data_IF_919640371026
#
_entry.id   IF_919640371026
#
_cell.length_a   1.000
_cell.length_b   1.000
_cell.length_c   1.000
_cell.angle_alpha   90.00
_cell.angle_beta   90.00
_cell.angle_gamma   90.00
#
_symmetry.space_group_name_H-M   'P 1'
#
loop_
_entity.id
_entity.type
_entity.pdbx_description
1 polymer ?
#
# COMPACT_ATOMS: atom_id res chain seq x y z
N UNK A 1 42.63 45.72 3.80
CA UNK A 1 41.90 44.72 2.83
C UNK A 1 42.36 42.94 3.23
N UNK A 2 41.49 42.39 3.08
CA UNK A 2 41.65 40.71 3.21
C UNK A 2 41.37 40.17 4.63
N UNK A 3 39.99 39.26 4.84
CA UNK A 3 39.66 38.02 5.44
C UNK A 3 38.39 37.80 5.61
N UNK A 4 37.12 37.34 4.49
CA UNK A 4 37.53 36.01 4.08
C UNK A 4 36.86 35.02 4.49
N UNK A 5 35.52 34.94 4.82
CA UNK A 5 34.67 34.11 4.50
C UNK A 5 34.96 32.39 5.30
N UNK A 6 34.09 32.07 6.46
CA UNK A 6 34.03 30.58 7.34
C UNK A 6 33.25 30.54 7.84
N UNK A 7 32.01 30.44 7.42
CA UNK A 7 30.95 29.69 8.27
C UNK A 7 30.13 29.42 7.90
N UNK A 8 30.17 28.26 6.45
CA UNK A 8 28.68 27.68 6.48
C UNK A 8 28.68 26.28 5.39
N UNK A 9 29.48 25.80 6.96
CA UNK A 9 29.38 23.88 6.23
C UNK A 9 29.45 23.50 7.46
N UNK A 10 28.13 23.09 8.49
CA UNK A 10 28.05 22.41 9.64
C UNK A 10 26.49 22.16 9.32
N UNK A 11 25.99 21.98 8.21
CA UNK A 11 23.65 21.96 8.27
C UNK A 11 23.81 20.61 7.50
N UNK A 12 24.67 20.18 6.64
CA UNK A 12 24.25 19.56 5.40
C UNK A 12 24.58 17.80 5.67
N UNK A 13 24.86 17.40 6.81
CA UNK A 13 24.88 15.98 7.26
C UNK A 13 24.08 14.76 7.65
N UNK A 14 22.74 15.43 7.97
CA UNK A 14 21.94 15.26 8.74
C UNK A 14 20.21 15.42 7.83
N UNK A 15 20.90 15.39 6.71
CA UNK A 15 19.18 15.31 5.99
C UNK A 15 19.36 14.34 4.85
N UNK A 16 20.71 13.41 4.69
CA UNK A 16 21.00 12.25 4.26
C UNK A 16 20.56 11.06 3.89
N UNK A 17 20.03 10.85 5.30
CA UNK A 17 19.99 9.47 5.59
C UNK A 17 18.24 9.20 6.10
N UNK A 18 17.30 10.31 5.85
CA UNK A 18 16.00 10.18 6.11
C UNK A 18 15.79 9.73 4.40
N UNK A 19 16.12 9.73 3.27
CA UNK A 19 15.53 9.74 1.82
C UNK A 19 15.62 8.30 1.65
N UNK A 20 16.64 7.07 2.41
CA UNK A 20 16.68 5.87 2.38
C UNK A 20 15.45 4.90 3.05
N UNK A 21 14.36 5.55 3.66
CA UNK A 21 13.03 4.46 3.97
C UNK A 21 12.39 4.28 2.86
N UNK A 22 13.13 2.77 2.21
CA UNK A 22 12.45 2.15 1.38
C UNK A 22 10.97 2.14 1.19
N UNK A 23 10.50 3.01 0.15
CA UNK A 23 8.98 2.49 -0.41
C UNK A 23 8.59 0.88 0.32
N UNK A 24 7.83 1.13 1.71
CA UNK A 24 7.62 -0.17 2.15
C UNK A 24 5.75 -0.13 1.35
N UNK A 25 5.33 -1.60 1.47
CA UNK A 25 3.65 -0.97 1.74
C UNK A 25 3.54 -0.87 3.31
N UNK A 26 2.67 0.46 3.36
CA UNK A 26 2.30 0.87 4.35
C UNK A 26 1.26 -0.24 4.81
N UNK A 27 1.38 -0.91 6.21
CA UNK A 27 0.39 -1.89 7.17
C UNK A 27 -0.79 -1.07 6.90
N UNK A 28 -1.90 -1.85 7.45
CA UNK A 28 -3.31 -1.50 7.99
C UNK A 28 -3.40 -0.16 8.68
N UNK A 29 -2.45 -0.44 9.80
CA UNK A 29 -2.91 0.90 10.87
C UNK A 29 -2.04 2.46 10.22
N UNK A 30 -0.49 1.58 9.80
CA UNK A 30 -0.10 3.22 9.43
C UNK A 30 -1.23 3.60 8.40
N UNK A 31 -2.00 2.83 6.95
CA UNK A 31 -2.92 3.40 6.12
C UNK A 31 -4.58 4.28 7.40
N UNK A 32 -4.39 3.61 8.25
CA UNK A 32 -5.48 4.24 8.92
C UNK A 32 -5.19 5.51 9.50
N UNK A 33 -4.20 5.73 10.02
CA UNK A 33 -3.62 7.08 10.55
C UNK A 33 -2.95 7.94 9.91
N UNK A 34 -3.02 7.98 8.78
CA UNK A 34 -2.46 8.90 7.49
C UNK A 34 -3.64 9.18 6.42
N UNK A 35 -4.84 8.20 6.74
CA UNK A 35 -6.26 8.60 6.41
C UNK A 35 -6.92 9.41 7.52
N UNK A 36 -6.69 9.23 8.59
CA UNK A 36 -7.41 10.14 9.69
C UNK A 36 -6.96 11.75 9.69
N UNK A 37 -5.56 11.45 9.50
CA UNK A 37 -4.79 13.02 9.22
C UNK A 37 -5.18 13.69 8.15
N UNK A 38 -5.35 13.23 6.97
CA UNK A 38 -6.12 13.79 6.21
C UNK A 38 -7.21 14.49 6.23
N UNK A 39 -8.43 14.17 6.79
CA UNK A 39 -9.59 14.74 7.59
C UNK A 39 -9.28 15.56 8.15
N UNK A 40 -8.53 16.49 9.05
CA UNK A 40 -8.49 17.63 9.70
C UNK A 40 -7.83 18.89 9.24
N UNK A 41 -9.29 19.48 8.86
CA UNK A 41 -9.41 21.16 8.72
C UNK A 41 -10.87 21.39 8.19
N UNK A 42 -11.59 21.91 9.15
CA UNK A 42 -11.22 23.17 10.59
C UNK A 42 -12.34 23.04 11.26
N UNK A 43 -12.58 23.12 12.39
CA UNK A 43 -12.23 24.49 13.35
C UNK A 43 -11.79 24.56 14.79
N UNK A 44 -11.63 25.27 15.38
CA UNK A 44 -11.91 25.48 16.81
C UNK A 44 -11.11 24.75 17.92
N UNK A 45 -9.45 25.38 18.31
CA UNK A 45 -8.95 25.31 19.85
C UNK A 45 -10.59 25.97 20.72
N UNK A 46 -10.35 25.55 22.46
CA UNK A 46 -9.28 25.33 22.97
C UNK A 46 -10.32 24.94 24.44
N UNK A 47 -9.84 24.78 25.90
CA UNK A 47 -9.28 23.68 26.44
C UNK A 47 -9.61 23.57 27.85
N UNK A 48 -9.46 21.85 28.15
CA UNK A 48 -9.65 21.95 29.69
C UNK A 48 -8.27 20.97 30.35
N UNK A 49 -8.02 21.72 30.93
CA UNK A 49 -6.45 20.76 31.56
C UNK A 49 -6.60 19.91 32.69
N UNK A 50 -5.84 18.90 32.56
CA UNK A 50 -5.36 18.52 33.92
C UNK A 50 -4.23 17.89 33.54
N UNK A 51 -3.24 18.21 34.63
CA UNK A 51 -2.03 17.77 34.79
C UNK A 51 -1.43 16.84 36.46
N UNK A 52 -1.55 15.29 36.21
CA UNK A 52 -0.52 15.38 36.76
C UNK A 52 0.29 14.03 36.59
N UNK A 53 1.95 14.46 37.01
CA UNK A 53 2.93 13.11 36.56
C UNK A 53 3.54 12.48 37.93
N UNK A 54 4.34 11.51 37.59
CA UNK A 54 4.71 10.25 36.82
C UNK A 54 5.06 9.09 37.82
N UNK A 55 4.96 8.27 37.75
CA UNK A 55 5.62 7.17 38.17
C UNK A 55 6.54 6.08 37.34
N UNK A 56 8.18 5.85 38.07
CA UNK A 56 9.21 5.40 37.20
C UNK A 56 8.87 4.02 37.74
N UNK A 57 10.04 2.93 36.72
CA UNK A 57 10.87 1.65 36.86
C UNK A 57 9.64 0.77 36.59
N UNK A 58 10.66 -0.49 35.89
CA UNK A 58 11.74 -0.86 35.36
C UNK A 58 11.68 -1.71 34.48
N UNK A 59 12.85 -2.06 33.94
CA UNK A 59 13.26 -2.30 32.62
C UNK A 59 13.03 -4.05 32.36
N UNK A 60 12.61 -4.73 31.60
CA UNK A 60 13.22 -5.68 30.61
C UNK A 60 13.06 -5.82 29.36
N UNK A 61 14.56 -4.95 28.68
CA UNK A 61 14.42 -5.50 27.27
C UNK A 61 15.05 -6.95 26.93
N UNK A 62 14.19 -7.51 26.58
CA UNK A 62 13.87 -8.20 26.05
C UNK A 62 13.67 -7.38 24.04
N UNK A 63 13.88 -7.06 23.17
CA UNK A 63 13.77 -6.50 21.78
C UNK A 63 13.57 -7.45 21.14
N UNK A 64 12.07 -7.39 20.56
CA UNK A 64 11.99 -8.60 19.41
C UNK A 64 12.38 -7.41 18.01
N UNK A 65 12.96 -8.23 17.75
CA UNK A 65 13.40 -8.01 15.73
C UNK A 65 11.93 -7.72 15.50
N UNK A 66 11.47 -6.26 15.19
CA UNK A 66 10.08 -6.17 14.15
C UNK A 66 9.74 -7.10 13.14
N UNK A 67 9.31 -8.04 13.68
CA UNK A 67 8.21 -9.01 12.66
C UNK A 67 8.40 -9.37 11.51
N UNK A 68 8.59 -10.53 11.59
CA UNK A 68 9.47 -11.53 10.58
C UNK A 68 7.96 -11.04 9.19
N UNK A 69 8.84 -11.02 8.14
CA UNK A 69 8.13 -11.11 6.64
C UNK A 69 6.73 -11.44 6.58
N UNK A 70 5.92 -11.11 5.81
CA UNK A 70 4.56 -12.11 5.06
C UNK A 70 5.12 -13.31 5.22
N UNK A 71 4.31 -14.31 5.42
CA UNK A 71 4.78 -15.95 5.69
C UNK A 71 4.15 -16.30 3.69
N UNK A 72 3.82 -15.78 3.14
CA UNK A 72 3.59 -15.94 1.43
C UNK A 72 5.03 -15.49 1.27
N UNK A 73 5.39 -16.06 -0.27
CA UNK A 73 6.37 -16.11 -1.25
C UNK A 73 5.45 -14.75 -1.95
N UNK A 74 6.09 -13.81 -2.26
CA UNK A 74 5.46 -12.73 -3.02
C UNK A 74 5.25 -12.77 -4.16
N UNK A 75 4.06 -12.47 -4.39
CA UNK A 75 3.15 -12.62 -5.94
C UNK A 75 4.15 -11.96 -6.66
N UNK A 76 4.07 -13.48 -7.91
CA UNK A 76 4.49 -12.94 -8.87
C UNK A 76 4.59 -13.76 -10.58
N UNK A 77 4.74 -12.89 -11.72
CA UNK A 77 4.15 -13.72 -12.87
C UNK A 77 2.80 -12.73 -13.24
N UNK A 78 2.16 -13.55 -14.27
CA UNK A 78 0.64 -13.05 -15.14
C UNK A 78 -0.43 -13.81 -14.13
N UNK A 79 -1.39 -13.02 -13.25
CA UNK A 79 -2.82 -13.14 -13.32
C UNK A 79 -4.02 -12.87 -13.91
N UNK A 80 -4.45 -14.24 -14.12
CA UNK A 80 -5.79 -13.48 -15.06
C UNK A 80 -7.43 -13.87 -14.28
N UNK A 81 -8.08 -12.74 -15.03
CA UNK A 81 -9.39 -13.40 -14.35
C UNK A 81 -10.51 -12.44 -14.36
N UNK A 82 -11.85 -12.26 -14.53
CA UNK A 82 -12.86 -11.73 -14.98
C UNK A 82 -13.52 -11.25 -13.38
N UNK A 83 -13.13 -9.72 -12.91
CA UNK A 83 -13.67 -9.27 -11.69
C UNK A 83 -15.02 -8.52 -12.25
N UNK A 84 -15.75 -9.24 -10.75
CA UNK A 84 -17.11 -8.10 -10.49
C UNK A 84 -16.77 -6.86 -11.13
N UNK A 85 -17.69 -6.12 -11.51
CA UNK A 85 -17.73 -4.77 -11.96
C UNK A 85 -19.60 -4.64 -12.06
N UNK A 86 -20.03 -3.41 -11.01
CA UNK A 86 -21.32 -2.99 -10.59
C UNK A 86 -22.14 -2.55 -11.67
N UNK A 87 -21.57 -1.98 -12.52
CA UNK A 87 -22.71 -1.10 -13.99
C UNK A 87 -21.81 -1.77 -14.97
N UNK A 88 -21.05 -2.98 -15.17
CA UNK A 88 -20.93 -3.41 -16.17
C UNK A 88 -21.10 -5.05 -15.83
N UNK A 89 -20.96 -5.66 -17.28
CA UNK A 89 -20.80 -7.29 -17.38
C UNK A 89 -19.84 -8.10 -16.63
N UNK A 90 -18.69 -7.09 -16.89
CA UNK A 90 -17.58 -7.74 -16.11
C UNK A 90 -16.18 -6.53 -16.15
N UNK A 91 -14.94 -7.18 -15.50
CA UNK A 91 -13.89 -6.78 -16.21
C UNK A 91 -12.63 -7.74 -16.10
N UNK A 92 -12.33 -8.34 -17.50
CA UNK A 92 -11.33 -9.08 -17.18
C UNK A 92 -10.17 -8.12 -17.46
N UNK A 93 -9.57 -9.17 -16.33
CA UNK A 93 -8.59 -8.09 -16.06
C UNK A 93 -7.17 -8.81 -16.38
N UNK A 94 -6.08 -8.65 -16.81
CA UNK A 94 -4.38 -9.17 -16.92
C UNK A 94 -3.67 -8.58 -15.88
N UNK A 95 -3.05 -8.92 -14.87
CA UNK A 95 -2.11 -7.96 -13.89
C UNK A 95 -0.82 -8.82 -14.24
N UNK A 96 0.52 -8.48 -14.47
CA UNK A 96 1.67 -9.04 -14.31
C UNK A 96 2.21 -8.19 -13.29
N UNK A 97 2.62 -9.06 -12.21
CA UNK A 97 3.68 -8.60 -11.33
C UNK A 97 5.09 -9.21 -11.56
N UNK A 98 5.94 -8.09 -11.47
CA UNK A 98 7.51 -8.30 -11.58
C UNK A 98 8.21 -7.91 -10.30
N UNK A 99 8.80 -9.13 -9.57
CA UNK A 99 9.02 -8.89 -8.36
C UNK A 99 10.63 -7.60 -8.37
N UNK A 100 10.70 -7.35 -7.70
CA UNK A 100 12.00 -6.07 -7.45
C UNK A 100 13.17 -6.90 -6.72
N UNK A 101 14.15 -6.33 -6.38
CA UNK A 101 15.86 -6.68 -6.14
C UNK A 101 14.87 -6.86 -4.13
N UNK A 102 14.06 -6.48 -3.81
CA UNK A 102 13.26 -6.26 -2.46
C UNK A 102 12.52 -7.64 -2.18
N UNK A 103 11.67 -8.53 -1.85
CA UNK A 103 10.45 -9.63 -2.03
C UNK A 103 9.54 -8.95 -1.85
N UNK A 104 8.95 -7.31 -1.23
CA UNK A 104 8.49 -6.92 -0.53
C UNK A 104 7.75 -6.09 -1.24
N UNK A 105 8.38 -5.49 -2.63
CA UNK A 105 7.72 -4.61 -3.75
C UNK A 105 8.35 -4.89 -5.08
N UNK A 106 7.55 -4.13 -6.14
CA UNK A 106 7.66 -4.62 -7.32
C UNK A 106 7.56 -3.51 -8.09
N UNK A 107 7.63 -3.85 -9.68
CA UNK A 107 6.36 -2.91 -10.37
C UNK A 107 5.20 -4.18 -11.29
N UNK A 108 4.37 -3.59 -11.66
CA UNK A 108 3.14 -4.17 -12.41
C UNK A 108 2.98 -3.61 -13.62
N UNK A 109 2.52 -4.98 -14.54
CA UNK A 109 1.57 -3.56 -15.86
C UNK A 109 0.25 -4.42 -15.35
N UNK A 110 -1.01 -3.79 -16.09
CA UNK A 110 -2.26 -4.45 -16.18
C UNK A 110 -2.87 -4.08 -17.47
N UNK A 111 -3.90 -4.78 -17.68
CA UNK A 111 -4.52 -4.66 -18.76
C UNK A 111 -6.02 -4.87 -18.23
N UNK A 112 -7.10 -3.94 -18.90
CA UNK A 112 -8.63 -4.29 -18.06
C UNK A 112 -8.97 -3.87 -19.24
N UNK A 113 -10.28 -4.86 -20.04
CA UNK A 113 -11.04 -4.63 -20.22
C UNK A 113 -12.60 -4.76 -19.71
N UNK A 114 -13.59 -3.76 -19.89
CA UNK A 114 -14.55 -3.37 -19.42
C UNK A 114 -15.64 -3.93 -20.45
N UNK A 115 -16.21 -5.18 -19.99
CA UNK A 115 -17.09 -5.34 -20.90
C UNK A 115 -18.64 -5.03 -20.83
N UNK A 116 -19.18 -4.59 -22.08
CA UNK A 116 -20.44 -4.35 -22.45
C UNK A 116 -20.62 -2.88 -22.68
N UNK A 117 -19.11 -2.03 -22.73
CA UNK A 117 -18.59 -0.62 -22.77
C UNK A 117 -18.08 -0.23 -24.73
N UNK A 118 -18.75 0.85 -25.14
CA UNK A 118 -17.66 1.10 -26.54
C UNK A 118 -16.76 0.65 -26.46
N UNK A 119 -16.05 0.77 -27.39
CA UNK A 119 -14.35 0.10 -27.66
C UNK A 119 -13.44 0.95 -27.72
N UNK A 120 -13.68 2.24 -27.72
CA UNK A 120 -12.93 3.50 -27.17
C UNK A 120 -12.62 3.83 -25.73
N UNK A 121 -13.34 2.80 -24.96
CA UNK A 121 -13.30 2.85 -23.52
C UNK A 121 -13.57 1.82 -22.97
N UNK A 122 -13.17 0.26 -23.40
CA UNK A 122 -13.60 -0.53 -23.23
C UNK A 122 -12.20 -1.15 -22.84
N UNK A 123 -10.48 -0.95 -22.94
CA UNK A 123 -10.10 -0.70 -22.74
C UNK A 123 -9.01 -0.17 -21.93
N UNK A 124 -8.01 -0.06 -20.53
CA UNK A 124 -7.81 0.62 -19.97
C UNK A 124 -6.33 -0.26 -19.65
N UNK A 125 -5.15 -0.16 -20.03
CA UNK A 125 -4.27 0.18 -19.74
C UNK A 125 -2.96 0.56 -18.43
N UNK A 126 -2.76 0.18 -17.45
CA UNK A 126 -1.87 0.85 -16.58
C UNK A 126 -0.54 0.24 -16.09
N UNK A 127 0.51 1.02 -15.24
CA UNK A 127 1.76 0.41 -14.61
C UNK A 127 1.82 1.09 -13.47
N UNK A 128 2.87 0.37 -12.62
CA UNK A 128 3.02 1.30 -11.73
C UNK A 128 4.13 0.65 -10.99
N UNK A 129 3.96 0.69 -9.26
CA UNK A 129 4.96 0.00 -8.50
C UNK A 129 3.48 -0.59 -7.43
N UNK A 130 3.87 -2.01 -7.22
CA UNK A 130 3.66 -2.50 -6.00
C UNK A 130 4.24 -3.20 -4.65
N UNK A 131 3.90 -2.67 -3.65
CA UNK A 131 3.64 -3.14 -2.28
C UNK A 131 3.42 -4.38 -1.64
N UNK A 132 3.96 -4.96 -0.73
CA UNK A 132 3.25 -6.06 -0.12
C UNK A 132 3.46 -5.38 1.46
N UNK A 133 2.00 -5.36 1.72
CA UNK A 133 1.26 -4.89 3.30
C UNK A 133 1.00 -5.91 4.27
N UNK A 134 1.29 -6.19 5.83
CA UNK A 134 0.56 -6.60 6.71
C UNK A 134 -0.62 -6.03 6.97
N UNK A 135 -1.81 -7.03 7.31
CA UNK A 135 -3.10 -7.21 7.43
C UNK A 135 -4.30 -6.20 6.68
N UNK A 136 -5.43 -6.84 7.06
CA UNK A 136 -6.53 -5.59 6.48
C UNK A 136 -7.29 -5.69 8.30
N UNK A 137 -8.78 -5.44 7.81
CA UNK A 137 -9.81 -4.98 8.88
C UNK A 137 -9.70 -6.14 9.25
N UNK A 138 -10.56 -7.26 8.56
CA UNK A 138 -10.85 -8.66 8.83
C UNK A 138 -9.69 -10.09 9.55
N UNK A 139 -8.64 -9.63 9.01
CA UNK A 139 -7.53 -10.52 9.28
C UNK A 139 -5.66 -10.01 9.29
N UNK A 140 -5.34 -9.63 10.95
CA UNK A 140 -4.11 -9.18 11.07
C UNK A 140 -3.33 -9.66 10.30
N UNK A 141 -3.11 -10.77 9.92
CA UNK A 141 -1.83 -12.02 9.37
C UNK A 141 -2.24 -11.62 8.04
N UNK A 142 -2.89 -11.05 7.09
CA UNK A 142 -3.38 -11.03 6.08
C UNK A 142 -2.30 -10.39 4.94
N UNK A 143 -1.73 -10.74 3.93
CA UNK A 143 -0.99 -10.35 3.10
C UNK A 143 -1.84 -9.67 2.01
N UNK A 144 -1.39 -8.16 2.64
CA UNK A 144 -2.01 -7.27 1.09
C UNK A 144 -1.16 -6.57 -0.18
N UNK A 145 -1.48 -6.95 -1.20
CA UNK A 145 -0.72 -6.36 -2.29
C UNK A 145 -1.73 -4.95 -2.68
N UNK A 146 -0.74 -4.28 -2.46
CA UNK A 146 -0.64 -2.76 -2.81
C UNK A 146 -0.55 -2.21 -4.36
N UNK A 147 -0.92 -1.91 -5.45
CA UNK A 147 -0.90 -1.86 -6.50
C UNK A 147 -0.96 0.25 -6.42
N UNK A 148 0.08 0.92 -6.78
CA UNK A 148 0.28 1.58 -6.84
C UNK A 148 0.79 2.97 -8.53
N UNK A 149 -0.21 2.57 -9.25
CA UNK A 149 -0.18 3.72 -10.26
C UNK A 149 0.33 4.56 -10.26
N UNK A 150 1.43 4.51 -11.77
CA UNK A 150 2.11 5.72 -12.01
C UNK A 150 1.96 6.07 -13.64
N UNK A 151 1.14 5.11 -14.40
CA UNK A 151 0.45 5.34 -15.52
C UNK A 151 -0.80 4.81 -15.32
N UNK A 152 -1.42 5.04 -16.59
CA UNK A 152 -3.01 4.59 -16.41
C UNK A 152 -3.51 5.67 -15.74
N UNK A 153 -5.13 5.75 -16.30
CA UNK A 153 -6.00 6.80 -15.57
C UNK A 153 -6.82 5.53 -14.42
N UNK A 154 -6.17 5.07 -13.13
CA UNK A 154 -7.11 4.53 -12.48
C UNK A 154 -6.30 4.89 -11.13
N UNK A 155 -6.95 4.31 -9.85
CA UNK A 155 -7.51 4.61 -8.54
C UNK A 155 -5.96 3.43 -8.11
N UNK A 156 -5.37 3.36 -6.97
CA UNK A 156 -4.71 2.44 -6.12
C UNK A 156 -5.63 1.29 -5.66
N UNK A 157 -5.10 0.16 -6.07
CA UNK A 157 -5.73 -0.91 -5.90
C UNK A 157 -5.40 -2.43 -5.20
N UNK A 158 -6.15 -2.79 -4.14
CA UNK A 158 -5.62 -3.40 -3.13
C UNK A 158 -6.04 -5.03 -3.28
N UNK A 159 -5.20 -5.88 -3.02
CA UNK A 159 -5.67 -7.65 -3.39
C UNK A 159 -5.24 -8.27 -2.32
N UNK A 160 -5.92 -9.02 -1.55
CA UNK A 160 -5.26 -10.01 -0.42
C UNK A 160 -4.84 -11.30 -1.47
N UNK A 161 -3.62 -11.25 -0.85
CA UNK A 161 -3.23 -12.78 -1.32
C UNK A 161 -3.37 -13.67 -0.96
N UNK A 162 -4.02 -14.85 -1.40
CA UNK A 162 -5.37 -15.52 -1.01
C UNK A 162 -3.41 -16.90 -1.14
N UNK A 163 -3.10 -17.19 -2.00
CA UNK A 163 -1.95 -17.97 -2.62
C UNK A 163 -0.57 -17.13 -3.41
N UNK A 164 0.45 -18.33 -4.02
CA UNK A 164 1.20 -17.60 -4.66
C UNK A 164 0.76 -17.64 -6.02
N UNK A 165 -0.50 -18.44 -6.07
CA UNK A 165 -1.37 -18.21 -7.69
C UNK A 165 -2.84 -17.47 -7.23
N UNK A 166 -2.67 -17.39 -6.18
CA UNK A 166 -4.48 -16.34 -6.46
C UNK A 166 -4.34 -14.85 -5.62
N UNK A 167 -4.80 -13.57 -6.01
CA UNK A 167 -5.32 -12.97 -5.47
C UNK A 167 -6.74 -12.67 -5.94
N UNK A 168 -7.22 -12.32 -4.85
CA UNK A 168 -8.57 -11.64 -4.25
C UNK A 168 -8.60 -10.09 -3.98
N UNK A 169 -9.65 -9.44 -5.05
CA UNK A 169 -9.53 -7.90 -4.91
C UNK A 169 -10.40 -7.56 -3.90
N UNK A 170 -9.52 -6.53 -3.65
CA UNK A 170 -10.38 -6.14 -1.51
C UNK A 170 -10.39 -4.49 -2.09
N UNK A 171 -11.75 -4.08 -1.63
CA UNK A 171 -12.31 -2.80 -1.59
C UNK A 171 -11.40 -1.29 -1.49
N UNK A 172 -11.84 -0.41 -1.80
CA UNK A 172 -10.56 0.99 -1.32
C UNK A 172 -10.68 1.03 -0.16
N UNK A 173 -11.10 0.62 1.04
CA UNK A 173 -10.24 0.55 2.02
C UNK A 173 -9.71 -0.41 2.82
N UNK A 174 -9.17 -1.40 1.90
CA UNK A 174 -8.72 -2.78 1.65
C UNK A 174 -9.44 -4.09 2.67
N UNK A 175 -10.83 -3.83 2.51
CA UNK A 175 -11.65 -4.41 3.24
C UNK A 175 -11.82 -5.69 2.09
N UNK A 176 -12.12 -7.28 2.70
CA UNK A 176 -12.96 -7.84 1.95
C UNK A 176 -13.92 -7.68 1.29
N UNK A 177 -14.49 -8.10 0.06
CA UNK A 177 -15.66 -8.07 -0.10
C UNK A 177 -16.47 -8.63 0.16
N UNK A 178 -17.42 -8.43 0.26
CA UNK A 178 -18.88 -9.58 0.52
C UNK A 178 -20.17 -9.58 -0.18
N UNK A 179 -19.47 -10.22 -1.29
CA UNK A 179 -20.43 -10.88 -2.86
C UNK A 179 -20.22 -11.96 -2.95
N UNK A 180 -21.37 -12.68 -3.67
CA UNK A 180 -21.63 -13.88 -4.34
C UNK A 180 -20.28 -13.49 -6.03
N UNK A 181 -20.10 -12.39 -5.97
CA UNK A 181 -19.60 -12.38 -7.26
C UNK A 181 -18.19 -12.85 -7.47
N UNK A 182 -17.68 -13.20 -8.73
CA UNK A 182 -15.84 -13.41 -8.50
C UNK A 182 -15.55 -11.90 -8.72
N UNK A 183 -14.37 -12.28 -7.53
CA UNK A 183 -13.12 -11.42 -7.27
C UNK A 183 -11.81 -11.39 -7.11
N UNK A 184 -11.56 -12.65 -7.53
CA UNK A 184 -10.18 -13.36 -7.83
C UNK A 184 -9.56 -13.35 -9.16
N UNK A 185 -8.37 -13.20 -8.86
CA UNK A 185 -7.21 -13.65 -10.01
C UNK A 185 -6.54 -14.46 -10.00
N UNK A 186 -6.28 -15.41 -10.91
CA UNK A 186 -5.38 -16.65 -10.93
C UNK A 186 -4.42 -16.98 -11.74
N UNK A 187 -3.37 -17.20 -11.33
CA UNK A 187 -1.82 -17.43 -11.60
C UNK A 187 -2.13 -18.31 -13.00
N UNK A 188 -1.28 -17.67 -14.50
CA UNK A 188 -1.86 -18.24 -15.62
C UNK A 188 -0.63 -19.56 -15.53
#
# INVERSE_FOLDING_TARGET
>A
MKAIIALFVLFSLTLGLQQAQAQSGKSYQEWLEENRAGGKKTTAKAPSKSKAKPTKAEATAAEPEPEAAPVLAPPSGTFRGTLACKDCQGIQTELTLSPGAKSSSGSFNMKQVYMGKPADKSVVNSSGKWFLARGNKQNPDAVVLQLIPTAGDIDPMYFMQVSDTEVKLLTKTQDEVESSKNHSLKKL
#
